data_IF_045631564299
#
_entry.id   IF_045631564299
#
_cell.length_a   1.000
_cell.length_b   1.000
_cell.length_c   1.000
_cell.angle_alpha   90.00
_cell.angle_beta   90.00
_cell.angle_gamma   90.00
#
_symmetry.space_group_name_H-M   'P 1'
#
loop_
_entity.id
_entity.type
_entity.pdbx_description
1 polymer ?
#
# COMPACT_ATOMS: atom_id res chain seq x y z
N UNK A 1 29.19 -36.34 -6.74
CA UNK A 1 29.67 -36.15 -5.49
C UNK A 1 29.61 -37.51 -5.26
N UNK A 2 28.52 -38.80 -4.70
CA UNK A 2 28.73 -39.97 -4.32
C UNK A 2 29.05 -40.86 -5.31
N UNK A 3 29.16 -40.63 -6.93
CA UNK A 3 30.44 -41.38 -7.68
C UNK A 3 31.20 -41.49 -7.31
N UNK A 4 32.09 -40.23 -6.58
CA UNK A 4 33.57 -39.55 -7.11
C UNK A 4 33.93 -40.42 -5.59
N UNK A 5 33.23 -40.14 -3.99
CA UNK A 5 33.25 -40.86 -3.34
C UNK A 5 33.21 -42.88 -3.54
N UNK A 6 32.44 -42.93 -4.51
CA UNK A 6 32.41 -44.63 -4.56
C UNK A 6 33.62 -45.34 -5.46
N UNK A 7 34.29 -44.09 -6.72
CA UNK A 7 35.33 -44.16 -7.10
C UNK A 7 36.69 -44.16 -6.56
N UNK A 8 36.62 -43.09 -5.20
CA UNK A 8 38.01 -43.82 -4.40
C UNK A 8 37.49 -44.72 -3.68
N UNK A 9 36.41 -45.14 -2.80
CA UNK A 9 36.51 -46.04 -2.23
C UNK A 9 36.68 -47.50 -2.52
N UNK A 10 35.91 -47.85 -3.91
CA UNK A 10 36.54 -49.12 -4.98
C UNK A 10 37.89 -48.95 -5.17
N UNK A 11 38.70 -47.67 -5.25
CA UNK A 11 40.25 -47.31 -5.69
C UNK A 11 40.52 -48.25 -4.31
N UNK A 12 40.23 -47.63 -3.74
CA UNK A 12 41.16 -48.03 -2.10
C UNK A 12 40.61 -49.78 -1.72
N UNK A 13 39.55 -50.26 -2.48
CA UNK A 13 39.62 -51.83 -2.01
C UNK A 13 40.48 -52.64 -3.52
N UNK A 14 40.47 -52.29 -4.41
CA UNK A 14 40.94 -52.72 -5.68
C UNK A 14 42.73 -52.70 -5.52
N UNK A 15 43.10 -51.86 -4.72
CA UNK A 15 44.91 -51.81 -4.26
C UNK A 15 45.41 -52.94 -3.26
N UNK A 16 44.56 -53.76 -2.28
CA UNK A 16 44.84 -54.42 -1.63
C UNK A 16 44.09 -56.00 -2.06
N UNK A 17 45.20 -56.99 -2.99
CA UNK A 17 44.77 -58.02 -3.17
C UNK A 17 45.45 -59.15 -2.09
N UNK A 18 44.42 -59.94 -1.36
CA UNK A 18 44.69 -60.96 -0.33
C UNK A 18 46.08 -61.73 -0.41
N UNK A 19 47.05 -61.91 -0.37
CA UNK A 19 47.91 -62.67 -1.19
C UNK A 19 49.28 -62.61 -0.83
N UNK A 20 49.93 -63.50 -0.18
CA UNK A 20 51.40 -63.64 0.48
C UNK A 20 52.38 -64.51 -0.50
N UNK A 21 52.85 -63.14 -1.22
CA UNK A 21 54.12 -62.77 -1.81
C UNK A 21 54.61 -61.68 -1.31
N UNK A 22 55.88 -62.10 -0.62
CA UNK A 22 57.06 -60.75 0.22
C UNK A 22 57.61 -60.28 -1.29
N UNK A 23 57.72 -60.28 -2.50
CA UNK A 23 58.81 -59.96 -3.15
C UNK A 23 57.78 -59.72 -4.24
N UNK A 24 56.50 -59.27 -4.41
CA UNK A 24 55.83 -58.89 -5.50
C UNK A 24 55.30 -57.14 -4.70
N UNK A 25 54.99 -57.31 -3.93
CA UNK A 25 54.20 -56.23 -2.87
C UNK A 25 55.29 -54.79 -3.18
N UNK A 26 56.37 -54.54 -3.30
CA UNK A 26 57.19 -53.54 -3.12
C UNK A 26 56.89 -52.87 -4.55
N UNK A 27 57.11 -53.35 -5.29
CA UNK A 27 56.38 -52.68 -7.01
C UNK A 27 55.36 -52.23 -6.91
N UNK A 28 53.96 -53.16 -6.68
CA UNK A 28 52.69 -52.65 -7.19
C UNK A 28 52.43 -52.04 -5.77
N UNK A 29 52.63 -51.82 -4.90
CA UNK A 29 52.18 -50.57 -3.56
C UNK A 29 52.63 -49.17 -4.36
N UNK A 30 54.21 -49.00 -4.37
CA UNK A 30 54.09 -47.46 -5.11
C UNK A 30 53.72 -46.87 -6.01
N UNK A 31 52.95 -47.75 -7.12
CA UNK A 31 52.19 -47.60 -8.08
C UNK A 31 50.55 -47.37 -7.78
N UNK A 32 50.30 -48.16 -6.88
CA UNK A 32 48.98 -48.13 -6.43
C UNK A 32 48.56 -46.84 -5.22
N UNK A 33 49.60 -46.52 -5.01
CA UNK A 33 49.49 -45.65 -3.96
C UNK A 33 49.22 -44.41 -4.63
N UNK A 34 49.88 -43.79 -6.11
CA UNK A 34 49.88 -42.67 -7.07
C UNK A 34 48.51 -42.70 -7.50
N UNK A 35 47.55 -43.75 -7.46
CA UNK A 35 46.56 -43.58 -8.23
C UNK A 35 45.17 -43.14 -7.18
N UNK A 36 45.48 -43.87 -5.91
CA UNK A 36 44.59 -43.57 -4.44
C UNK A 36 44.92 -41.80 -4.33
N UNK A 37 46.19 -41.51 -4.09
CA UNK A 37 46.61 -40.26 -4.13
C UNK A 37 45.53 -39.05 -4.98
N UNK A 38 45.94 -39.57 -5.88
CA UNK A 38 45.16 -38.50 -7.30
C UNK A 38 44.32 -38.62 -7.30
N UNK A 39 43.32 -39.30 -6.91
CA UNK A 39 41.87 -39.47 -6.56
C UNK A 39 41.10 -38.83 -5.56
N UNK A 40 42.31 -39.12 -4.22
CA UNK A 40 41.82 -38.45 -3.42
C UNK A 40 41.98 -36.79 -3.23
N UNK A 41 43.41 -36.12 -3.51
CA UNK A 41 43.27 -34.85 -4.42
C UNK A 41 42.38 -34.28 -5.26
N UNK A 42 41.75 -34.93 -5.89
CA UNK A 42 40.92 -34.78 -7.09
C UNK A 42 39.37 -34.37 -5.90
N UNK A 43 38.89 -35.36 -5.42
CA UNK A 43 37.99 -35.08 -4.38
C UNK A 43 38.39 -34.16 -3.47
N UNK A 44 38.93 -33.66 -2.82
CA UNK A 44 38.78 -32.85 -1.99
C UNK A 44 38.85 -31.38 -2.61
N UNK A 45 39.73 -31.19 -3.79
CA UNK A 45 39.40 -30.10 -4.76
C UNK A 45 38.06 -29.84 -5.39
N UNK A 46 37.08 -30.95 -5.55
CA UNK A 46 35.73 -31.15 -5.71
C UNK A 46 34.62 -30.53 -4.30
N UNK A 47 35.60 -30.62 -3.20
CA UNK A 47 34.64 -30.39 -1.97
C UNK A 47 34.85 -29.23 -2.28
N UNK A 48 36.00 -28.46 -1.98
CA UNK A 48 36.28 -27.65 -1.89
C UNK A 48 35.63 -26.16 -2.81
N UNK A 49 35.52 -26.76 -3.48
CA UNK A 49 34.94 -25.97 -4.98
C UNK A 49 33.57 -26.00 -4.74
N UNK A 50 32.62 -27.24 -4.31
CA UNK A 50 31.38 -27.27 -3.86
C UNK A 50 31.07 -26.66 -2.87
N UNK A 51 31.80 -26.34 -1.90
CA UNK A 51 31.71 -25.86 -0.60
C UNK A 51 31.62 -24.23 -0.77
N UNK A 52 32.39 -23.09 -2.21
CA UNK A 52 31.87 -22.23 -2.46
C UNK A 52 30.82 -21.78 -2.99
N UNK A 53 29.87 -22.56 -3.72
CA UNK A 53 29.18 -22.30 -4.39
C UNK A 53 28.06 -21.91 -3.49
N UNK A 54 27.44 -21.54 -2.79
CA UNK A 54 26.80 -20.98 -1.71
C UNK A 54 25.76 -20.21 -2.14
N UNK A 55 25.52 -19.57 -3.17
CA UNK A 55 24.84 -18.47 -3.98
C UNK A 55 23.12 -18.27 -3.14
N UNK A 56 22.53 -19.45 -2.53
CA UNK A 56 21.22 -19.25 -1.73
C UNK A 56 21.16 -18.70 -0.45
N UNK A 57 22.83 -18.26 0.04
CA UNK A 57 22.58 -17.52 0.95
C UNK A 57 21.97 -16.41 1.35
N UNK A 58 22.51 -15.59 -0.20
CA UNK A 58 22.04 -14.15 -0.35
C UNK A 58 20.71 -14.01 0.13
N UNK A 59 19.66 -14.71 -0.64
CA UNK A 59 18.75 -14.06 -0.65
C UNK A 59 17.57 -14.63 0.86
N UNK A 60 18.49 -14.91 1.97
CA UNK A 60 17.61 -15.29 3.19
C UNK A 60 17.47 -13.88 3.72
N UNK A 61 16.34 -13.83 4.94
CA UNK A 61 16.23 -12.71 5.43
C UNK A 61 16.99 -12.83 6.90
N UNK A 62 16.70 -11.57 7.71
CA UNK A 62 18.34 -11.39 8.96
C UNK A 62 17.77 -12.94 9.70
N UNK A 63 17.15 -12.98 9.92
CA UNK A 63 16.55 -14.27 11.03
C UNK A 63 16.63 -15.46 11.05
N UNK A 64 16.84 -15.86 9.23
CA UNK A 64 16.92 -16.67 8.91
C UNK A 64 18.90 -16.82 8.61
N UNK A 65 19.40 -15.85 8.37
CA UNK A 65 20.49 -15.68 8.54
C UNK A 65 21.46 -16.15 9.52
N UNK A 66 20.75 -15.93 10.78
CA UNK A 66 21.13 -15.81 12.16
C UNK A 66 20.30 -17.07 12.47
N UNK A 67 19.88 -17.32 12.42
CA UNK A 67 19.55 -19.47 12.68
C UNK A 67 20.66 -20.01 12.36
N UNK A 68 20.57 -20.15 10.65
CA UNK A 68 21.50 -20.51 9.72
C UNK A 68 23.03 -20.37 10.46
N UNK A 69 23.42 -19.25 11.33
CA UNK A 69 24.64 -19.27 11.35
C UNK A 69 25.03 -19.73 13.02
N UNK A 70 23.90 -20.03 13.71
CA UNK A 70 23.98 -20.53 14.85
C UNK A 70 23.86 -22.53 14.73
N UNK A 71 23.24 -22.90 13.91
CA UNK A 71 23.32 -24.31 13.07
C UNK A 71 24.51 -24.48 12.37
N UNK A 72 25.32 -23.58 12.11
CA UNK A 72 26.39 -23.72 10.95
C UNK A 72 27.50 -24.27 12.48
N UNK A 73 27.76 -23.64 13.64
CA UNK A 73 28.24 -23.39 14.55
C UNK A 73 28.32 -24.76 15.25
N UNK A 74 26.92 -25.17 15.56
CA UNK A 74 26.57 -26.84 16.20
C UNK A 74 27.18 -27.29 15.86
N UNK A 75 26.70 -27.72 14.04
CA UNK A 75 27.36 -28.81 13.27
C UNK A 75 29.05 -28.38 13.03
N UNK A 76 29.36 -27.65 12.71
CA UNK A 76 30.99 -28.05 13.25
C UNK A 76 31.45 -28.16 14.42
N UNK A 77 31.31 -28.06 15.36
CA UNK A 77 31.20 -28.32 16.68
C UNK A 77 30.89 -30.21 16.67
N UNK A 78 29.73 -30.43 16.41
CA UNK A 78 29.37 -31.68 16.34
C UNK A 78 30.40 -32.42 15.81
N UNK A 79 30.45 -32.00 14.34
CA UNK A 79 31.67 -32.87 13.13
C UNK A 79 33.11 -32.82 14.04
N UNK A 80 33.44 -31.84 14.28
CA UNK A 80 35.21 -31.87 15.46
C UNK A 80 34.97 -32.85 16.02
N UNK A 81 33.72 -32.65 17.09
CA UNK A 81 33.80 -33.94 18.35
C UNK A 81 33.52 -35.52 17.66
N UNK A 82 33.09 -35.33 16.38
CA UNK A 82 33.11 -36.86 15.70
C UNK A 82 34.57 -36.87 15.05
N UNK A 83 35.14 -36.38 14.76
CA UNK A 83 36.78 -36.18 14.21
C UNK A 83 37.35 -36.58 15.12
N UNK A 84 36.94 -36.21 16.45
CA UNK A 84 38.04 -35.97 17.82
C UNK A 84 38.05 -37.65 18.32
N UNK A 85 36.84 -38.07 18.53
CA UNK A 85 36.44 -39.28 19.36
C UNK A 85 36.81 -40.76 18.40
N UNK A 86 37.05 -40.48 17.16
CA UNK A 86 37.38 -41.75 16.64
C UNK A 86 38.68 -41.75 16.89
N UNK A 87 38.69 -42.88 17.99
CA UNK A 87 40.24 -43.04 18.50
C UNK A 87 41.51 -44.02 16.99
N UNK A 88 42.91 -44.14 17.49
CA UNK A 88 43.54 -44.66 16.33
C UNK A 88 42.94 -45.87 16.29
N UNK A 89 42.47 -46.89 17.27
CA UNK A 89 42.01 -48.01 16.90
C UNK A 89 41.15 -48.66 16.41
N UNK A 90 40.28 -47.46 16.65
CA UNK A 90 38.85 -48.00 15.81
C UNK A 90 38.99 -47.73 14.38
N UNK A 91 39.88 -46.84 13.74
CA UNK A 91 40.82 -46.12 12.64
C UNK A 91 41.14 -47.48 11.74
N UNK A 92 42.42 -48.69 12.68
CA UNK A 92 42.61 -49.82 12.18
C UNK A 92 41.43 -51.15 12.25
N UNK A 93 40.75 -51.04 13.52
CA UNK A 93 40.10 -52.04 13.14
C UNK A 93 38.34 -51.44 11.92
N UNK A 94 38.59 -50.55 11.32
CA UNK A 94 37.70 -50.38 10.32
C UNK A 94 38.56 -50.50 8.90
N UNK A 95 39.68 -49.98 8.92
CA UNK A 95 40.55 -50.13 7.83
C UNK A 95 40.77 -51.86 7.29
N UNK A 96 40.73 -52.63 8.64
CA UNK A 96 41.25 -53.84 8.35
C UNK A 96 40.15 -54.89 7.76
N UNK A 97 38.80 -54.11 8.42
CA UNK A 97 37.59 -54.82 7.96
C UNK A 97 36.77 -54.39 6.37
N UNK A 98 37.34 -52.90 5.90
CA UNK A 98 37.19 -52.48 4.70
C UNK A 98 37.90 -51.11 4.17
N UNK A 99 38.91 -50.93 3.95
CA UNK A 99 39.38 -49.90 3.40
C UNK A 99 38.44 -49.07 2.44
N UNK A 100 37.62 -49.02 2.31
CA UNK A 100 36.92 -48.74 1.52
C UNK A 100 35.71 -47.24 2.05
N UNK A 101 35.84 -48.32 3.28
CA UNK A 101 34.54 -47.46 4.11
C UNK A 101 35.57 -46.47 5.33
N UNK A 102 36.87 -46.78 5.53
CA UNK A 102 37.58 -45.72 5.99
C UNK A 102 37.92 -44.68 5.94
N UNK A 103 37.59 -44.49 4.20
CA UNK A 103 37.87 -43.77 3.42
C UNK A 103 37.16 -42.95 2.93
N UNK A 104 35.27 -43.35 2.77
CA UNK A 104 34.33 -42.83 2.65
C UNK A 104 34.02 -42.06 4.35
N UNK A 105 34.68 -42.41 5.16
CA UNK A 105 34.34 -41.66 6.28
C UNK A 105 35.20 -40.37 6.63
N UNK A 106 36.51 -41.07 6.48
CA UNK A 106 37.46 -39.90 6.28
C UNK A 106 36.72 -39.05 5.44
N UNK A 107 36.57 -38.73 4.01
CA UNK A 107 36.22 -37.53 2.79
C UNK A 107 34.59 -37.38 3.62
N UNK A 108 34.04 -37.91 3.90
CA UNK A 108 32.52 -37.34 4.90
C UNK A 108 33.10 -36.39 5.57
N UNK A 109 34.14 -36.66 6.66
CA UNK A 109 34.27 -35.90 7.82
C UNK A 109 35.13 -34.40 7.56
N UNK A 110 35.68 -34.47 6.52
CA UNK A 110 36.75 -33.82 5.85
C UNK A 110 35.82 -32.69 5.10
N UNK A 111 34.77 -33.08 4.37
CA UNK A 111 33.94 -32.42 3.57
C UNK A 111 32.35 -32.06 4.49
N UNK A 112 32.47 -32.53 5.69
CA UNK A 112 31.19 -31.93 6.80
C UNK A 112 32.26 -30.58 7.54
N UNK A 113 33.72 -30.89 7.99
CA UNK A 113 34.50 -29.64 8.43
C UNK A 113 34.36 -28.61 7.24
N UNK A 114 34.79 -28.75 6.37
CA UNK A 114 34.78 -27.70 5.25
C UNK A 114 33.66 -26.99 5.13
N UNK A 115 32.37 -27.75 4.83
CA UNK A 115 31.78 -27.10 4.04
C UNK A 115 30.64 -26.71 5.79
N UNK A 116 30.75 -26.90 6.62
CA UNK A 116 30.55 -26.16 7.77
C UNK A 116 31.13 -25.12 8.05
N UNK A 117 32.16 -24.79 7.80
CA UNK A 117 32.84 -23.50 7.89
C UNK A 117 32.90 -22.96 6.73
N UNK A 118 32.90 -22.78 5.86
CA UNK A 118 32.29 -21.86 4.38
C UNK A 118 30.78 -21.83 4.53
N UNK A 119 29.88 -22.43 5.41
CA UNK A 119 28.55 -21.93 5.53
C UNK A 119 28.77 -21.24 6.39
N UNK A 120 29.60 -20.98 7.77
CA UNK A 120 29.37 -19.73 8.71
C UNK A 120 30.56 -18.31 8.05
N UNK A 121 31.44 -18.43 8.00
CA UNK A 121 32.00 -17.32 6.95
C UNK A 121 31.02 -16.87 5.88
N UNK A 122 30.29 -17.26 5.00
CA UNK A 122 29.57 -16.79 4.18
C UNK A 122 28.53 -15.99 4.38
N UNK A 123 28.14 -17.11 6.04
CA UNK A 123 26.78 -15.87 5.96
C UNK A 123 27.10 -15.00 7.19
N UNK A 124 28.60 -15.18 8.00
CA UNK A 124 28.53 -14.15 8.81
C UNK A 124 28.96 -12.57 7.73
N UNK A 125 29.31 -12.79 6.48
CA UNK A 125 29.31 -11.64 5.61
C UNK A 125 28.45 -10.76 5.12
N UNK A 126 27.17 -12.40 4.16
CA UNK A 126 26.06 -11.35 4.38
C UNK A 126 25.27 -10.88 5.22
N UNK A 127 25.90 -10.89 6.60
CA UNK A 127 24.60 -10.65 7.41
C UNK A 127 24.50 -8.79 7.69
N UNK A 128 25.76 -8.40 7.04
CA UNK A 128 25.74 -6.64 7.04
C UNK A 128 24.86 -5.97 5.94
N UNK A 129 24.88 -6.85 4.93
CA UNK A 129 24.24 -6.84 3.58
C UNK A 129 22.34 -6.99 3.52
N UNK A 130 22.08 -8.20 4.04
CA UNK A 130 20.86 -8.30 4.73
C UNK A 130 20.38 -7.38 5.39
N UNK A 131 20.93 -6.80 6.84
CA UNK A 131 20.66 -5.47 7.42
C UNK A 131 20.51 -4.34 6.71
N UNK A 132 21.14 -3.96 5.61
CA UNK A 132 21.28 -2.71 4.44
C UNK A 132 19.99 -3.05 3.70
N UNK A 133 19.59 -4.26 3.19
CA UNK A 133 18.09 -4.08 2.48
C UNK A 133 17.13 -4.55 3.37
N UNK A 134 17.09 -4.99 4.27
CA UNK A 134 15.92 -4.32 5.12
C UNK A 134 15.66 -3.17 5.17
N UNK A 135 16.40 -2.69 5.83
CA UNK A 135 16.59 -1.26 6.17
C UNK A 135 15.48 -0.10 4.52
N UNK A 136 16.10 -0.69 3.68
CA UNK A 136 16.09 -0.22 2.25
C UNK A 136 14.56 -0.61 2.14
N UNK A 137 14.01 -1.61 2.06
CA UNK A 137 12.70 -2.39 2.32
C UNK A 137 11.89 -1.19 2.66
N UNK A 138 11.97 -1.11 4.34
CA UNK A 138 11.57 -0.55 5.16
C UNK A 138 11.24 0.99 5.04
N UNK A 139 12.39 1.66 4.45
CA UNK A 139 12.51 3.34 3.34
C UNK A 139 11.23 3.24 2.37
N UNK A 140 11.22 2.05 1.68
CA UNK A 140 10.29 2.07 0.57
C UNK A 140 9.18 2.01 0.66
N UNK A 141 8.89 0.70 1.77
CA UNK A 141 7.46 1.00 2.57
C UNK A 141 6.88 2.02 3.30
N UNK A 142 7.86 3.06 3.96
CA UNK A 142 7.58 4.01 4.43
C UNK A 142 6.81 4.93 3.43
N UNK A 143 7.81 4.85 2.29
CA UNK A 143 7.48 6.06 1.23
C UNK A 143 6.29 5.82 0.48
N UNK A 144 6.13 4.60 0.43
CA UNK A 144 4.68 3.97 -0.10
C UNK A 144 3.53 4.57 0.49
N UNK A 145 3.49 4.00 2.14
CA UNK A 145 2.68 4.62 3.15
C UNK A 145 2.28 6.27 3.04
N UNK A 146 3.25 7.21 2.99
CA UNK A 146 3.53 8.40 2.37
C UNK A 146 2.78 9.12 1.63
N UNK A 147 3.17 7.79 0.53
CA UNK A 147 2.34 8.51 -1.13
C UNK A 147 1.05 7.83 -0.94
N UNK A 148 0.82 6.76 -0.23
CA UNK A 148 -1.01 6.47 -0.22
C UNK A 148 -2.01 7.70 0.71
N UNK A 149 -1.27 8.27 1.94
CA UNK A 149 -1.82 9.52 2.46
C UNK A 149 -1.39 10.91 2.15
N UNK A 150 -0.70 11.13 0.87
CA UNK A 150 -0.76 11.78 0.08
C UNK A 150 -1.89 11.88 -1.35
N UNK A 151 -2.06 10.74 -1.83
CA UNK A 151 -2.76 10.47 -3.17
C UNK A 151 -4.66 10.02 -2.07
N UNK A 152 -4.24 10.14 -1.17
CA UNK A 152 -5.89 9.53 -0.16
C UNK A 152 -6.34 11.31 -0.37
N UNK A 153 -5.97 12.33 -0.63
CA UNK A 153 -6.66 13.67 -0.21
C UNK A 153 -7.31 13.94 -1.80
N UNK A 154 -6.84 13.02 -3.05
CA UNK A 154 -7.28 13.27 -4.63
C UNK A 154 -8.18 12.58 -5.34
N UNK A 155 -8.59 11.86 -5.18
CA UNK A 155 -9.00 10.63 -5.96
C UNK A 155 -9.92 9.40 -4.90
N UNK A 156 -11.43 9.66 -4.57
CA UNK A 156 -11.58 8.51 -3.93
C UNK A 156 -12.18 7.59 -4.49
N UNK A 157 -12.16 7.38 -5.51
CA UNK A 157 -12.38 6.31 -6.85
C UNK A 157 -11.46 5.18 -6.92
N UNK A 158 -10.29 6.01 -7.43
CA UNK A 158 -9.22 4.78 -7.34
C UNK A 158 -8.81 4.17 -6.44
N UNK A 159 -8.76 5.05 -5.10
CA UNK A 159 -8.72 4.30 -3.59
C UNK A 159 -9.69 3.78 -3.42
N UNK A 160 -10.66 3.92 -3.26
CA UNK A 160 -11.73 2.85 -2.92
C UNK A 160 -11.59 1.64 -3.90
N UNK A 161 -11.30 1.52 -5.12
CA UNK A 161 -10.98 -0.39 -5.66
C UNK A 161 -9.80 -1.07 -5.22
N UNK A 162 -9.31 0.21 -4.92
CA UNK A 162 -7.57 -0.51 -4.40
C UNK A 162 -7.89 -0.79 -2.97
N UNK A 163 -8.80 -0.32 -2.04
CA UNK A 163 -9.38 -0.62 -1.16
C UNK A 163 -10.11 -1.73 -0.90
N UNK A 164 -11.34 -2.20 -2.08
CA UNK A 164 -11.87 -3.24 -2.01
C UNK A 164 -10.96 -4.26 -2.36
N UNK A 165 -10.14 -3.80 -3.24
CA UNK A 165 -9.24 -4.91 -3.98
C UNK A 165 -8.46 -5.61 -2.83
N UNK A 166 -7.69 -5.04 -1.99
CA UNK A 166 -7.00 -5.23 -0.86
C UNK A 166 -7.69 -5.88 0.25
N UNK A 167 -9.10 -5.62 0.64
CA UNK A 167 -9.99 -6.18 1.49
C UNK A 167 -10.41 -7.65 1.11
N UNK A 168 -10.83 -7.84 -0.46
CA UNK A 168 -10.75 -9.33 -0.69
C UNK A 168 -9.86 -9.99 -0.74
N UNK A 169 -8.52 -9.61 -0.81
CA UNK A 169 -6.93 -10.35 -0.76
C UNK A 169 -6.72 -11.11 0.74
N UNK A 170 -6.98 -9.72 1.97
CA UNK A 170 -6.62 -9.94 2.84
C UNK A 170 -7.37 -10.65 3.59
N UNK A 171 -9.12 -10.46 3.82
CA UNK A 171 -9.91 -10.63 4.62
C UNK A 171 -10.14 -12.30 3.29
N UNK A 172 -9.49 -12.70 2.67
CA UNK A 172 -9.53 -14.06 1.84
C UNK A 172 -11.17 -14.34 1.19
N UNK A 173 -11.93 -13.48 1.04
CA UNK A 173 -13.13 -13.55 0.31
C UNK A 173 -13.39 -13.44 -0.62
N UNK A 174 -14.62 -13.82 -1.24
CA UNK A 174 -15.08 -14.09 -2.72
C UNK A 174 -15.41 -12.51 -3.36
N UNK A 175 -15.60 -11.97 -2.54
CA UNK A 175 -16.11 -10.35 -3.16
C UNK A 175 -16.23 -9.52 -2.01
N UNK A 176 -15.99 -8.23 -2.48
CA UNK A 176 -15.64 -7.11 -1.52
C UNK A 176 -16.01 -5.72 -2.31
N UNK A 177 -17.05 -4.88 -1.98
CA UNK A 177 -17.62 -3.51 -2.22
C UNK A 177 -18.04 -2.86 -0.96
N UNK A 178 -17.88 -1.38 -1.72
CA UNK A 178 -18.39 -0.19 -0.93
C UNK A 178 -19.66 0.20 -1.18
N UNK A 179 -20.01 0.71 -0.29
CA UNK A 179 -21.64 1.55 -0.58
C UNK A 179 -21.57 3.22 0.09
N UNK A 180 -22.12 4.06 -0.78
CA UNK A 180 -21.49 5.17 0.27
C UNK A 180 -23.60 5.80 0.44
N UNK A 181 -23.81 6.01 1.46
CA UNK A 181 -24.84 6.78 2.01
C UNK A 181 -25.46 8.27 1.46
N UNK A 182 -25.48 8.56 0.49
CA UNK A 182 -26.43 10.30 0.24
C UNK A 182 -27.30 9.96 -0.12
N UNK A 183 -28.39 10.88 0.88
CA UNK A 183 -29.60 11.81 0.73
C UNK A 183 -30.48 10.48 0.61
N UNK A 184 -30.42 9.67 1.66
CA UNK A 184 -30.99 8.15 1.52
C UNK A 184 -31.09 7.21 0.49
N UNK A 185 -30.29 7.67 -0.42
CA UNK A 185 -29.86 6.65 -1.55
C UNK A 185 -28.83 5.63 -1.44
N UNK A 186 -28.13 4.82 -2.02
CA UNK A 186 -27.40 3.99 -1.69
C UNK A 186 -26.46 3.89 -2.97
N UNK A 187 -25.49 4.44 -3.45
CA UNK A 187 -24.46 4.64 -4.24
C UNK A 187 -23.45 3.39 -4.34
N UNK A 188 -23.25 2.23 -5.40
CA UNK A 188 -22.16 1.67 -5.39
C UNK A 188 -21.26 2.20 -5.93
N UNK A 189 -19.62 2.17 -5.03
CA UNK A 189 -18.56 3.36 -5.57
C UNK A 189 -17.57 1.89 -6.50
N UNK A 190 -17.33 1.61 -5.41
CA UNK A 190 -16.21 -0.34 -6.09
C UNK A 190 -17.19 -1.52 -5.66
N UNK A 191 -16.77 -2.38 -6.74
CA UNK A 191 -17.03 -3.42 -6.86
C UNK A 191 -16.04 -4.53 -6.93
N UNK A 192 -15.66 -5.81 -6.76
CA UNK A 192 -14.62 -7.12 -6.74
C UNK A 192 -15.32 -7.93 -6.66
N UNK A 193 -14.94 -8.82 -7.46
CA UNK A 193 -15.81 -9.94 -7.31
C UNK A 193 -16.82 -10.70 -7.28
N UNK A 194 -18.03 -9.97 -7.96
CA UNK A 194 -19.32 -9.88 -7.93
C UNK A 194 -20.13 -9.13 -8.89
N UNK A 195 -20.82 -9.28 -9.62
CA UNK A 195 -21.94 -8.95 -10.05
C UNK A 195 -22.30 -7.18 -9.49
N UNK A 196 -22.73 -6.08 -9.96
CA UNK A 196 -23.57 -4.74 -9.76
C UNK A 196 -24.73 -4.89 -9.14
N UNK A 197 -25.47 -5.62 -10.04
CA UNK A 197 -27.10 -5.71 -9.93
C UNK A 197 -27.23 -6.78 -8.28
N UNK A 198 -26.28 -7.62 -8.17
CA UNK A 198 -26.64 -8.51 -7.11
C UNK A 198 -25.81 -7.86 -5.74
N UNK A 199 -24.81 -6.88 -6.15
CA UNK A 199 -24.11 -5.90 -4.88
C UNK A 199 -25.23 -5.17 -4.54
N UNK A 200 -26.02 -4.99 -5.54
CA UNK A 200 -27.08 -3.69 -4.99
C UNK A 200 -27.95 -4.28 -4.44
N UNK A 201 -28.42 -5.23 -4.61
CA UNK A 201 -29.66 -5.92 -4.34
C UNK A 201 -29.46 -6.52 -2.91
N UNK A 202 -28.06 -7.16 -1.99
CA UNK A 202 -27.63 -7.59 -1.09
C UNK A 202 -27.53 -5.91 -0.09
N UNK A 203 -26.74 -5.12 -0.66
CA UNK A 203 -26.41 -3.53 -0.41
C UNK A 203 -27.97 -3.53 0.03
N UNK A 204 -29.00 -3.60 -0.29
CA UNK A 204 -30.24 -3.12 -0.24
C UNK A 204 -31.27 -3.86 1.09
N UNK A 205 -30.97 -4.83 0.91
CA UNK A 205 -31.04 -5.97 1.89
C UNK A 205 -31.25 -5.68 3.17
N UNK A 206 -29.41 -5.45 3.39
CA UNK A 206 -29.33 -5.57 4.84
C UNK A 206 -29.43 -4.19 5.05
N UNK A 207 -29.61 -2.92 4.30
CA UNK A 207 -30.02 -1.98 5.29
C UNK A 207 -31.41 -2.01 5.56
N UNK A 208 -32.44 -2.66 4.38
CA UNK A 208 -34.12 -2.55 4.99
C UNK A 208 -34.32 -3.40 6.30
N UNK A 209 -33.69 -4.68 6.23
CA UNK A 209 -33.80 -5.50 7.46
C UNK A 209 -33.16 -5.12 8.34
N UNK A 210 -32.15 -3.50 8.75
CA UNK A 210 -31.70 -3.27 10.15
C UNK A 210 -30.48 -4.38 10.66
N UNK A 211 -29.44 -5.06 9.03
CA UNK A 211 -28.85 -6.14 9.50
C UNK A 211 -27.69 -5.40 10.02
N UNK A 212 -27.23 -4.41 9.89
CA UNK A 212 -26.08 -3.36 10.12
C UNK A 212 -25.94 -2.51 10.89
N UNK A 213 -24.61 -2.19 11.80
CA UNK A 213 -24.08 -2.00 12.36
C UNK A 213 -23.37 -0.38 12.48
N UNK A 214 -23.71 0.85 12.86
CA UNK A 214 -23.35 2.29 12.12
C UNK A 214 -21.97 2.59 12.66
N UNK A 215 -21.60 1.19 14.16
CA UNK A 215 -20.55 1.62 15.18
C UNK A 215 -19.56 0.58 14.81
N UNK A 216 -19.88 -0.96 14.64
CA UNK A 216 -19.09 -1.72 14.33
C UNK A 216 -19.30 -2.50 13.51
N UNK A 217 -17.95 -3.67 13.46
CA UNK A 217 -17.74 -4.09 12.51
C UNK A 217 -18.86 -5.60 12.81
N UNK A 218 -20.06 -5.98 11.66
CA UNK A 218 -20.67 -6.82 12.32
C UNK A 218 -20.91 -8.23 11.07
N UNK A 219 -20.76 -9.43 11.41
CA UNK A 219 -20.86 -10.79 11.02
C UNK A 219 -22.48 -10.86 10.40
N UNK A 220 -22.74 -11.35 9.41
CA UNK A 220 -24.16 -11.89 8.82
C UNK A 220 -23.95 -13.37 8.01
N UNK A 221 -24.71 -14.05 8.89
CA UNK A 221 -25.02 -15.60 8.08
C UNK A 221 -26.02 -15.15 7.05
N UNK A 222 -26.03 -15.36 5.73
CA UNK A 222 -27.11 -14.85 4.62
C UNK A 222 -27.78 -16.76 4.22
N UNK A 223 -27.77 -17.51 4.48
CA UNK A 223 -28.19 -18.76 4.70
C UNK A 223 -29.21 -18.98 5.20
N UNK A 224 -29.44 -18.36 6.47
CA UNK A 224 -30.85 -17.89 7.22
C UNK A 224 -31.45 -17.45 6.19
N UNK A 225 -31.71 -16.39 5.48
CA UNK A 225 -32.30 -15.32 4.78
C UNK A 225 -32.64 -15.65 3.54
N UNK A 226 -31.53 -16.63 3.25
CA UNK A 226 -31.70 -17.47 1.50
C UNK A 226 -33.19 -18.06 1.00
N UNK A 227 -33.39 -18.70 2.17
CA UNK A 227 -34.85 -19.16 1.46
C UNK A 227 -36.52 -18.39 1.62
N UNK A 228 -36.27 -16.73 2.19
CA UNK A 228 -37.28 -16.27 1.97
C UNK A 228 -37.54 -14.76 0.68
N UNK A 229 -36.03 -14.56 0.44
CA UNK A 229 -35.93 -13.29 -0.46
C UNK A 229 -34.93 -13.37 -2.04
N UNK A 230 -35.24 -15.03 -2.05
CA UNK A 230 -34.74 -15.26 -3.53
C UNK A 230 -33.49 -14.20 -4.05
N UNK A 231 -32.60 -14.14 -2.83
CA UNK A 231 -31.19 -13.47 -3.02
C UNK A 231 -30.00 -14.76 -4.60
N UNK A 232 -29.30 -13.87 -4.88
CA UNK A 232 -28.53 -14.16 -5.99
C UNK A 232 -27.55 -15.48 -5.36
N UNK A 233 -27.74 -17.09 -5.61
CA UNK A 233 -27.40 -18.20 -4.89
C UNK A 233 -26.40 -18.30 -4.93
N UNK A 234 -25.26 -17.40 -4.43
CA UNK A 234 -23.48 -17.41 -4.43
C UNK A 234 -22.74 -16.97 -3.15
N UNK A 235 -23.59 -16.25 -2.41
CA UNK A 235 -22.70 -15.64 -0.84
C UNK A 235 -23.70 -15.87 0.26
N UNK A 236 -23.02 -17.07 1.15
CA UNK A 236 -23.52 -17.49 2.02
C UNK A 236 -23.13 -16.85 3.46
N UNK A 237 -21.77 -15.93 3.39
CA UNK A 237 -21.25 -15.16 4.50
C UNK A 237 -20.88 -13.74 4.47
N UNK A 238 -21.21 -12.69 5.32
CA UNK A 238 -20.94 -11.41 4.59
C UNK A 238 -20.30 -10.70 6.30
N UNK A 239 -19.52 -9.72 5.67
CA UNK A 239 -18.82 -8.80 6.89
C UNK A 239 -19.45 -7.57 6.07
N UNK A 240 -20.19 -6.87 7.12
CA UNK A 240 -20.18 -5.19 7.10
C UNK A 240 -19.43 -4.35 7.55
N UNK A 241 -18.89 -3.64 7.59
CA UNK A 241 -17.88 -2.38 8.31
C UNK A 241 -18.35 -0.80 7.79
N UNK A 242 -18.70 -0.49 9.19
CA UNK A 242 -19.66 1.49 8.79
C UNK A 242 -18.17 2.21 8.50
N UNK A 243 -18.54 2.59 7.25
CA UNK A 243 -17.17 3.96 7.09
C UNK A 243 -17.84 5.01 7.91
N UNK A 244 -17.38 5.24 9.71
CA UNK A 244 -17.83 6.20 10.08
C UNK A 244 -16.73 7.16 10.69
N UNK A 245 -16.92 7.99 10.71
CA UNK A 245 -15.58 9.26 11.46
C UNK A 245 -16.67 9.77 12.17
N UNK A 246 -16.18 10.33 13.66
CA UNK A 246 -16.85 10.52 14.79
C UNK A 246 -18.68 10.31 14.72
N UNK A 247 -19.16 9.02 14.69
CA UNK A 247 -20.16 8.52 14.57
C UNK A 247 -21.05 9.23 13.68
N UNK A 248 -20.64 9.48 12.94
CA UNK A 248 -21.43 9.68 11.31
C UNK A 248 -21.04 8.72 10.40
N UNK A 249 -22.17 7.71 10.06
CA UNK A 249 -21.85 6.61 9.32
C UNK A 249 -21.83 7.15 8.00
N UNK A 250 -21.20 6.91 6.97
CA UNK A 250 -21.15 7.39 5.73
C UNK A 250 -21.96 6.83 4.29
N UNK A 251 -21.77 5.27 5.55
CA UNK A 251 -21.54 4.15 3.99
C UNK A 251 -21.53 2.96 5.08
N UNK A 252 -20.79 1.54 3.78
CA UNK A 252 -20.26 0.19 4.57
C UNK A 252 -20.12 -0.31 3.45
N UNK A 253 -18.63 -0.83 3.72
CA UNK A 253 -17.40 -1.70 3.11
C UNK A 253 -18.11 -3.16 3.35
N UNK A 254 -18.35 -4.06 2.64
CA UNK A 254 -18.91 -5.48 2.32
C UNK A 254 -17.80 -6.32 2.09
N UNK A 255 -17.64 -7.29 2.96
CA UNK A 255 -16.55 -8.29 2.21
C UNK A 255 -17.19 -9.77 2.10
N UNK A 256 -17.57 -10.21 1.24
CA UNK A 256 -18.32 -11.62 1.39
C UNK A 256 -17.62 -12.57 0.98
N UNK A 257 -18.20 -14.24 1.63
CA UNK A 257 -17.83 -15.80 1.15
C UNK A 257 -18.73 -16.53 0.26
N UNK A 258 -18.96 -17.04 -0.71
CA UNK A 258 -19.25 -18.25 -1.18
C UNK A 258 -19.08 -19.74 -0.82
N UNK A 259 -18.39 -19.64 0.01
CA UNK A 259 -18.15 -20.85 0.73
C UNK A 259 -18.64 -20.77 2.22
N UNK A 260 -19.34 -21.97 3.00
CA UNK A 260 -20.16 -22.10 4.32
C UNK A 260 -19.20 -21.73 5.43
N UNK A 261 -17.83 -21.11 4.99
CA UNK A 261 -17.07 -20.60 5.91
C UNK A 261 -16.99 -19.29 6.64
N UNK A 262 -17.85 -19.41 8.12
CA UNK A 262 -18.50 -18.19 8.67
C UNK A 262 -16.82 -17.25 8.48
N UNK A 263 -16.83 -15.61 8.44
CA UNK A 263 -15.77 -14.96 8.86
C UNK A 263 -15.34 -15.36 10.84
N UNK A 264 -14.09 -14.68 10.78
CA UNK A 264 -13.32 -14.79 11.99
C UNK A 264 -12.97 -13.15 12.61
N UNK A 265 -13.07 -13.03 13.56
CA UNK A 265 -12.44 -11.87 14.70
C UNK A 265 -11.28 -11.38 14.09
N UNK A 266 -10.47 -12.47 13.54
CA UNK A 266 -8.94 -11.91 12.68
C UNK A 266 -9.48 -11.40 11.51
N UNK A 267 -10.73 -12.14 10.30
CA UNK A 267 -10.49 -11.58 9.00
C UNK A 267 -11.46 -9.96 9.31
N UNK A 268 -12.23 -9.65 10.54
CA UNK A 268 -12.87 -8.75 10.45
C UNK A 268 -12.13 -7.58 10.91
N UNK A 269 -11.07 -7.66 11.83
CA UNK A 269 -9.88 -6.76 11.72
C UNK A 269 -9.29 -5.84 10.74
N UNK A 270 -9.05 -6.00 9.51
CA UNK A 270 -8.54 -5.64 8.30
C UNK A 270 -9.71 -5.00 7.68
N UNK A 271 -10.96 -5.63 7.35
CA UNK A 271 -11.92 -4.89 7.01
C UNK A 271 -12.52 -3.78 7.78
N UNK A 272 -12.35 -3.87 9.07
CA UNK A 272 -12.75 -2.78 9.68
C UNK A 272 -11.61 -1.20 10.07
N UNK A 273 -10.90 -1.62 9.66
CA UNK A 273 -9.33 -1.01 9.52
C UNK A 273 -9.97 -0.07 8.28
N UNK A 274 -9.97 -1.06 7.04
CA UNK A 274 -10.18 -0.45 5.80
C UNK A 274 -11.55 0.39 5.70
N UNK A 275 -12.60 0.16 6.09
CA UNK A 275 -13.26 0.72 6.31
C UNK A 275 -13.23 2.07 6.81
N UNK A 276 -12.30 1.90 7.89
CA UNK A 276 -11.97 3.45 8.74
C UNK A 276 -11.49 4.33 7.65
N UNK A 277 -10.40 4.08 6.81
CA UNK A 277 -9.73 4.33 6.20
C UNK A 277 -10.42 4.89 4.74
N UNK A 278 -11.21 4.58 4.29
CA UNK A 278 -12.53 4.73 3.69
C UNK A 278 -13.52 6.24 3.67
N UNK A 279 -13.79 5.94 5.19
CA UNK A 279 -14.53 7.02 5.59
C UNK A 279 -13.91 7.95 5.71
N UNK A 280 -12.50 8.02 6.07
CA UNK A 280 -11.58 9.69 6.27
C UNK A 280 -11.45 9.87 5.26
N UNK A 281 -10.77 9.51 3.86
CA UNK A 281 -10.60 9.38 2.61
C UNK A 281 -11.99 10.37 2.07
N UNK A 282 -13.14 9.58 2.13
CA UNK A 282 -14.59 10.08 1.98
C UNK A 282 -14.85 11.69 2.73
N UNK A 283 -14.77 11.92 3.71
CA UNK A 283 -14.56 13.12 4.42
C UNK A 283 -13.54 14.11 3.81
N UNK A 284 -12.71 13.78 3.69
CA UNK A 284 -11.61 14.53 2.98
C UNK A 284 -11.60 14.78 1.48
N UNK A 285 -12.05 14.10 0.61
CA UNK A 285 -12.73 14.52 -0.64
C UNK A 285 -13.96 15.01 -0.36
N UNK A 286 -14.76 15.02 0.13
CA UNK A 286 -15.98 16.22 0.26
C UNK A 286 -15.60 17.55 1.11
N UNK A 287 -14.44 17.41 1.76
CA UNK A 287 -14.18 18.89 2.15
C UNK A 287 -13.40 19.93 1.54
N UNK A 288 -12.54 18.89 0.53
CA UNK A 288 -11.90 19.16 -0.79
C UNK A 288 -12.58 20.13 -1.73
N UNK A 289 -13.58 19.15 -2.21
CA UNK A 289 -14.56 19.52 -3.18
C UNK A 289 -15.73 20.59 -2.83
N UNK A 290 -16.05 20.46 -1.63
CA UNK A 290 -16.69 21.89 -0.93
C UNK A 290 -15.80 23.39 -0.57
N UNK A 291 -14.24 23.00 -0.15
CA UNK A 291 -13.39 24.14 -0.66
C UNK A 291 -12.85 24.79 -1.82
N UNK A 292 -12.90 23.72 -2.61
CA UNK A 292 -12.76 24.19 -4.07
C UNK A 292 -13.99 24.94 -4.99
N UNK A 293 -15.26 24.80 -4.33
CA UNK A 293 -16.56 25.11 -4.94
C UNK A 293 -16.52 26.82 -3.81
N UNK A 294 -16.19 27.20 -2.75
CA UNK A 294 -16.03 27.88 -2.02
C UNK A 294 -15.01 28.89 -2.58
N UNK A 295 -13.70 28.22 -2.70
CA UNK A 295 -12.80 29.36 -3.48
C UNK A 295 -13.40 29.61 -4.97
N UNK A 296 -14.03 29.37 -5.62
CA UNK A 296 -14.42 29.47 -7.08
C UNK A 296 -15.66 30.62 -6.56
N UNK A 297 -16.20 30.76 -5.82
CA UNK A 297 -17.52 32.12 -5.59
C UNK A 297 -17.01 32.85 -4.79
N UNK A 298 -15.97 32.29 -4.13
CA UNK A 298 -15.14 33.94 -3.44
C UNK A 298 -14.51 34.41 -4.54
N UNK A 299 -13.86 33.87 -5.87
CA UNK A 299 -13.34 34.29 -6.82
C UNK A 299 -14.76 35.39 -7.90
N UNK A 300 -15.32 34.21 -8.11
CA UNK A 300 -16.87 35.14 -8.95
C UNK A 300 -17.11 36.65 -8.67
N UNK A 301 -17.36 36.65 -6.80
CA UNK A 301 -17.42 37.76 -6.09
C UNK A 301 -16.56 38.88 -5.95
N UNK A 302 -15.28 38.45 -6.19
CA UNK A 302 -14.34 39.41 -6.40
C UNK A 302 -14.37 39.99 -7.35
N UNK A 303 -14.54 39.57 -8.42
CA UNK A 303 -14.48 39.95 -10.02
C UNK A 303 -15.92 40.48 -9.66
N UNK A 304 -17.18 40.30 -9.49
CA UNK A 304 -18.35 41.54 -9.06
C UNK A 304 -18.07 42.39 -8.53
N UNK A 305 -17.33 42.23 -7.68
CA UNK A 305 -16.94 43.74 -6.54
C UNK A 305 -16.25 44.42 -7.91
N UNK A 306 -15.11 44.00 -8.42
CA UNK A 306 -14.57 44.90 -9.13
C UNK A 306 -15.30 45.69 -10.53
N UNK A 307 -16.24 44.56 -11.27
CA UNK A 307 -17.16 45.26 -12.18
C UNK A 307 -18.06 46.28 -11.39
N UNK A 308 -18.57 46.32 -9.99
CA UNK A 308 -19.42 47.54 -9.34
C UNK A 308 -18.40 48.32 -9.13
N UNK A 309 -17.40 48.28 -8.58
CA UNK A 309 -16.19 49.48 -8.12
C UNK A 309 -16.56 50.34 -9.39
N UNK A 310 -16.36 49.81 -11.15
CA UNK A 310 -16.08 50.03 -12.17
C UNK A 310 -17.09 51.10 -12.50
N UNK A 311 -18.65 50.68 -12.41
CA UNK A 311 -19.67 51.33 -12.68
C UNK A 311 -20.03 52.80 -11.58
N UNK A 312 -19.49 52.27 -10.61
CA UNK A 312 -19.77 53.28 -9.38
C UNK A 312 -18.56 55.03 -10.03
N UNK A 313 -18.91 56.22 -9.83
CA UNK A 313 -18.21 57.32 -10.23
C UNK A 313 -16.55 56.83 -9.70
N UNK A 314 -15.41 57.22 -10.91
CA UNK A 314 -14.18 57.04 -10.48
C UNK A 314 -13.57 58.30 -10.16
N UNK A 315 -14.45 59.39 -10.50
CA UNK A 315 -13.91 61.15 -9.76
C UNK A 315 -15.19 61.66 -9.80
N UNK A 316 -14.99 62.48 -8.58
CA UNK A 316 -15.74 63.57 -8.46
C UNK A 316 -16.00 64.70 -9.35
N UNK A 317 -17.15 64.85 -9.58
CA UNK A 317 -17.10 66.29 -10.80
C UNK A 317 -16.83 67.60 -9.95
N UNK A 318 -15.90 68.09 -10.75
CA UNK A 318 -15.17 69.55 -10.19
C UNK A 318 -15.71 71.01 -11.23
N UNK A 319 -16.69 71.58 -10.03
CA UNK A 319 -17.52 72.96 -10.27
C UNK A 319 -16.54 73.89 -9.61
N UNK A 320 -16.29 74.86 -9.71
CA UNK A 320 -15.49 76.42 -9.33
C UNK A 320 -16.46 76.43 -7.95
N UNK A 321 -17.46 76.27 -7.66
CA UNK A 321 -18.27 77.32 -6.50
C UNK A 321 -18.85 76.02 -5.60
N UNK A 322 -18.69 74.45 -6.01
CA UNK A 322 -18.96 73.44 -5.58
C UNK A 322 -17.68 72.66 -5.32
N UNK A 323 -17.64 71.97 -3.99
CA UNK A 323 -16.62 70.87 -3.95
C UNK A 323 -17.72 69.44 -3.69
N UNK A 324 -16.94 68.66 -3.99
CA UNK A 324 -18.02 66.89 -3.72
C UNK A 324 -16.88 66.03 -3.88
N UNK A 325 -17.05 65.20 -2.11
CA UNK A 325 -16.43 64.18 -2.16
C UNK A 325 -17.23 62.80 -2.05
N UNK A 326 -16.67 61.83 -2.26
CA UNK A 326 -17.96 60.78 -2.77
C UNK A 326 -16.63 59.34 -1.61
N UNK A 327 -17.42 58.37 -0.63
CA UNK A 327 -16.59 57.37 -0.30
C UNK A 327 -17.56 55.95 -0.45
N UNK A 328 -17.28 55.11 -1.00
CA UNK A 328 -18.14 53.68 -0.96
C UNK A 328 -17.18 52.93 -0.46
N UNK A 329 -17.75 52.55 0.78
CA UNK A 329 -17.16 51.25 1.96
C UNK A 329 -18.18 49.91 1.98
N UNK A 330 -18.29 49.17 0.84
CA UNK A 330 -19.20 47.94 1.25
C UNK A 330 -19.39 47.25 2.52
N UNK A 331 -20.36 46.35 2.93
CA UNK A 331 -20.22 45.65 4.40
C UNK A 331 -19.97 44.13 3.74
N UNK A 332 -20.16 44.23 2.59
CA UNK A 332 -20.04 42.80 2.35
C UNK A 332 -19.11 42.70 0.79
N UNK A 333 -18.85 41.52 0.49
CA UNK A 333 -18.44 41.43 -0.90
C UNK A 333 -18.79 42.79 -1.96
N UNK A 334 -20.10 42.36 -2.20
CA UNK A 334 -21.07 42.95 -3.05
C UNK A 334 -22.03 43.64 -2.56
N UNK A 335 -22.22 45.36 -2.72
CA UNK A 335 -23.16 46.53 -1.79
C UNK A 335 -24.47 46.39 -2.71
N UNK A 336 -25.47 46.65 -1.88
CA UNK A 336 -27.09 47.39 -2.99
C UNK A 336 -26.51 49.01 -2.87
N UNK A 337 -26.05 49.68 -2.62
CA UNK A 337 -25.62 51.26 -2.25
C UNK A 337 -25.24 51.64 -3.79
N UNK A 338 -26.28 52.74 -4.59
CA UNK A 338 -25.45 53.19 -5.59
C UNK A 338 -25.61 54.37 -5.52
N UNK A 339 -24.69 55.25 -6.27
CA UNK A 339 -24.67 56.71 -6.19
C UNK A 339 -24.07 57.37 -7.67
N UNK A 340 -24.12 58.14 -8.40
CA UNK A 340 -23.68 58.57 -9.07
C UNK A 340 -24.23 60.54 -9.32
N UNK A 341 -23.58 60.96 -10.46
CA UNK A 341 -23.22 62.41 -11.01
C UNK A 341 -23.24 62.02 -12.18
N UNK A 342 -24.93 62.98 -12.88
CA UNK A 342 -25.38 63.43 -14.10
C UNK A 342 -25.24 64.81 -14.60
N UNK A 343 -24.51 65.40 -15.22
CA UNK A 343 -24.76 66.61 -15.75
C UNK A 343 -26.03 67.24 -16.87
N UNK A 344 -27.22 67.64 -16.29
CA UNK A 344 -28.23 67.69 -16.59
C UNK A 344 -28.13 68.83 -17.89
N UNK A 345 -27.67 69.77 -16.80
CA UNK A 345 -27.18 70.84 -17.88
C UNK A 345 -25.83 71.46 -17.41
N UNK A 346 -25.14 72.74 -18.49
CA UNK A 346 -24.24 73.39 -17.81
C UNK A 346 -24.41 74.03 -16.48
N UNK A 347 -25.70 74.57 -16.12
CA UNK A 347 -25.37 74.91 -14.92
C UNK A 347 -26.07 73.95 -13.96
N UNK A 348 -26.58 72.86 -13.91
CA UNK A 348 -27.43 71.79 -13.66
C UNK A 348 -26.81 70.05 -13.22
N UNK A 349 -26.26 70.10 -11.89
CA UNK A 349 -25.99 68.96 -11.67
C UNK A 349 -26.66 67.86 -10.81
N UNK A 350 -27.06 66.64 -11.40
CA UNK A 350 -28.00 65.66 -11.29
C UNK A 350 -27.13 64.45 -9.70
N UNK A 351 -27.69 64.51 -9.26
CA UNK A 351 -27.05 63.34 -8.32
C UNK A 351 -27.96 62.39 -7.79
N UNK A 352 -27.88 61.35 -7.75
CA UNK A 352 -28.69 59.84 -7.48
C UNK A 352 -27.80 59.21 -6.57
N UNK A 353 -28.54 58.87 -5.53
CA UNK A 353 -28.19 58.00 -4.24
C UNK A 353 -29.37 56.87 -3.99
N UNK A 354 -29.06 55.93 -4.05
CA UNK A 354 -30.00 54.66 -4.20
C UNK A 354 -29.68 53.48 -3.27
N UNK A 355 -30.93 53.03 -2.62
CA UNK A 355 -30.06 51.45 -1.77
C UNK A 355 -30.86 50.48 -2.78
N UNK A 356 -30.17 50.08 -3.22
CA UNK A 356 -30.65 48.66 -4.73
C UNK A 356 -31.09 47.72 -3.53
N UNK A 357 -32.24 47.21 -4.01
CA UNK A 357 -32.84 46.17 -3.03
C UNK A 357 -32.02 44.76 -3.67
N UNK A 358 -31.21 43.94 -2.67
CA UNK A 358 -30.56 43.15 -3.27
C UNK A 358 -29.26 42.96 -2.39
N UNK A 359 -28.39 41.83 -2.38
CA UNK A 359 -26.86 41.55 -1.90
C UNK A 359 -26.33 40.79 -3.00
N UNK A 360 -25.07 40.91 -3.21
CA UNK A 360 -24.30 40.17 -4.24
C UNK A 360 -24.28 40.56 -5.69
N UNK A 361 -23.85 39.67 -6.69
CA UNK A 361 -23.94 39.94 -7.90
C UNK A 361 -25.40 40.24 -8.35
N UNK A 362 -26.21 39.95 -8.12
CA UNK A 362 -27.93 40.55 -8.58
C UNK A 362 -27.89 42.47 -8.58
N UNK A 363 -27.36 42.74 -7.04
CA UNK A 363 -27.43 43.86 -6.80
C UNK A 363 -26.86 44.98 -7.77
N UNK A 364 -25.56 44.34 -7.95
CA UNK A 364 -24.49 44.79 -9.21
C UNK A 364 -24.91 45.10 -10.31
N UNK A 365 -25.89 44.32 -11.04
CA UNK A 365 -26.47 44.12 -12.17
C UNK A 365 -27.52 45.43 -11.94
N UNK A 366 -28.83 45.25 -11.03
CA UNK A 366 -29.43 46.07 -11.11
C UNK A 366 -28.68 47.84 -11.01
N UNK A 367 -27.93 47.76 -9.93
CA UNK A 367 -27.32 49.13 -10.44
C UNK A 367 -26.94 49.71 -11.58
N UNK A 368 -25.89 48.56 -12.13
CA UNK A 368 -25.70 48.63 -14.32
C UNK A 368 -26.79 49.43 -14.76
N UNK A 369 -28.39 48.59 -14.92
CA UNK A 369 -29.36 49.03 -15.44
C UNK A 369 -29.92 50.23 -15.16
N UNK A 370 -29.63 50.72 -13.67
CA UNK A 370 -30.07 52.31 -13.01
C UNK A 370 -29.56 53.47 -13.59
N UNK A 371 -28.36 52.88 -14.02
CA UNK A 371 -26.83 53.90 -14.12
C UNK A 371 -27.35 54.28 -15.64
N UNK A 372 -27.72 52.90 -16.57
CA UNK A 372 -28.15 53.71 -18.43
C UNK A 372 -29.00 53.58 -18.44
N UNK A 373 -30.57 53.55 -17.47
CA UNK A 373 -31.64 54.66 -17.42
C UNK A 373 -30.97 55.97 -17.17
N UNK A 374 -30.71 56.18 -15.93
CA UNK A 374 -30.34 57.82 -15.54
C UNK A 374 -29.46 58.69 -16.22
N UNK A 375 -28.58 57.62 -16.82
CA UNK A 375 -27.73 58.46 -17.82
C UNK A 375 -28.63 58.71 -19.53
N UNK A 376 -29.07 58.00 -19.80
CA UNK A 376 -30.21 58.54 -20.62
C UNK A 376 -31.38 59.29 -20.73
N UNK A 377 -31.62 59.19 -19.70
CA UNK A 377 -32.98 60.02 -19.17
C UNK A 377 -32.12 61.73 -18.81
N UNK A 378 -31.55 61.66 -18.01
CA UNK A 378 -31.31 63.33 -17.69
C UNK A 378 -30.13 63.71 -18.94
N UNK A 379 -30.12 63.34 -20.16
CA UNK A 379 -29.86 63.80 -21.66
C UNK A 379 -31.10 64.46 -22.18
N UNK A 380 -32.33 63.86 -21.14
CA UNK A 380 -34.14 63.60 -22.62
C UNK A 380 -34.76 65.24 -21.44
N UNK A 381 -34.39 64.87 -20.20
CA UNK A 381 -35.47 65.93 -19.38
C UNK A 381 -34.26 66.71 -18.21
N UNK A 382 -34.91 68.27 -18.23
CA UNK A 382 -34.07 68.74 -17.28
C UNK A 382 -34.47 68.89 -16.20
N UNK A 383 -35.74 68.18 -15.52
CA UNK A 383 -36.10 68.42 -14.50
C UNK A 383 -36.53 67.04 -13.31
N UNK A 384 -36.24 66.55 -12.01
CA UNK A 384 -36.12 65.13 -12.00
C UNK A 384 -37.81 64.25 -12.00
#
# INVERSE_FOLDING_TARGET
MIIFFLLTAISASLLKPNLNVENLQVILDSKNDFIYNAFYIITVSFILSISLRVAWIAFLNKKQKLALLALSIVLSVLSWINFSTLSSEEFIIIRNFSPALEQLLSLTMIYGAIYFTVIFFTTLFHLPTAEAIDRKSQELTSVKDLSKLMNQVFDFEELSETITSTTLKVSNSDAAWIVIKENDKINLHSIVGLGIIDANQISEFLIKNELLSDTEVKITDLNLFEKKYNLPNSIKSIVSAPLSVHNNNKGFLFAARKTSRIFEDEDCKPVGTFAGFAAVALENAKLLEESIEKERLEKELDVAREVQYKILPQRNPIYKNLEITSLFVPAFEVGGDYYDFFEISKTKLGVVIADVSGKGIEAAFIMAEVKGIFATLSKLYDDP
#
